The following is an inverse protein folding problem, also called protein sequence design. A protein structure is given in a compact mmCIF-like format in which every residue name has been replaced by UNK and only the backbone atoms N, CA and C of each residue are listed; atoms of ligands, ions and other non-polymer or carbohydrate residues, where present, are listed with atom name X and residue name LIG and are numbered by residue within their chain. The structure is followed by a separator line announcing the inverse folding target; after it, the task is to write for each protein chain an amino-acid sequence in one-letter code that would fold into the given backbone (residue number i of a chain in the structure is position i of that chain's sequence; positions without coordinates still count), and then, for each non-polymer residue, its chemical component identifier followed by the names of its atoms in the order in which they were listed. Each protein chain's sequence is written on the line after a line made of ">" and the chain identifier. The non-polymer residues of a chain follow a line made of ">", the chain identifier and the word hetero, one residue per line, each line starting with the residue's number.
data_IF_517411251103
#
_entry.id   IF_517411251103
#
_cell.length_a   1.000
_cell.length_b   1.000
_cell.length_c   1.000
_cell.angle_alpha   90.00
_cell.angle_beta   90.00
_cell.angle_gamma   90.00
#
_symmetry.space_group_name_H-M   'P 1'
#
loop_
_entity.id
_entity.type
_entity.pdbx_description
1 polymer ?
#
# COMPACT_ATOMS: atom_id res chain seq x y z
N UNK A 1 3.31 -2.62 28.90
CA UNK A 1 2.91 -3.50 28.41
C UNK A 1 2.52 -3.57 26.92
N UNK A 2 3.77 -3.77 26.09
CA UNK A 2 3.26 -3.36 24.85
C UNK A 2 2.88 -5.14 24.13
N UNK A 3 1.05 -4.95 24.01
CA UNK A 3 0.61 -5.93 23.70
C UNK A 3 1.48 -6.51 22.22
N UNK A 4 1.72 -7.94 22.50
CA UNK A 4 2.17 -8.44 21.58
C UNK A 4 0.85 -8.92 20.55
N UNK A 5 -0.09 -8.31 19.96
CA UNK A 5 -1.09 -8.56 19.41
C UNK A 5 -0.42 -9.88 17.85
N UNK A 6 -1.22 -11.25 18.21
CA UNK A 6 -0.27 -12.32 17.14
C UNK A 6 -1.16 -11.38 15.78
N UNK A 7 -0.78 -11.29 14.67
CA UNK A 7 -0.32 -10.81 13.07
C UNK A 7 -1.47 -11.40 12.87
N UNK A 8 -3.07 -11.20 12.97
CA UNK A 8 -4.00 -11.84 12.24
C UNK A 8 -4.78 -10.37 10.71
N UNK A 9 -3.77 -10.55 9.32
CA UNK A 9 -3.97 -9.66 8.80
C UNK A 9 -5.21 -8.85 8.63
N UNK A 10 -6.93 -10.18 9.16
CA UNK A 10 -7.96 -10.16 9.16
C UNK A 10 -8.13 -8.80 10.15
N UNK A 11 -7.56 -8.24 11.26
CA UNK A 11 -7.78 -7.73 12.21
C UNK A 11 -6.56 -6.33 11.99
N UNK A 12 -5.92 -6.37 10.62
CA UNK A 12 -5.36 -4.98 10.43
C UNK A 12 -6.23 -3.85 10.15
N UNK A 13 -5.80 -2.66 11.32
CA UNK A 13 -6.06 -1.23 11.16
C UNK A 13 -5.10 -0.08 10.80
N UNK A 14 -5.49 0.42 9.84
CA UNK A 14 -4.77 1.35 9.55
C UNK A 14 -5.59 2.61 9.20
N UNK A 15 -5.00 3.95 9.01
CA UNK A 15 -5.55 5.55 8.91
C UNK A 15 -5.51 5.60 7.76
N UNK A 16 -6.86 6.47 6.95
CA UNK A 16 -6.99 6.53 6.34
C UNK A 16 -7.19 8.29 5.53
N UNK A 17 -6.39 8.64 5.25
CA UNK A 17 -6.36 10.34 4.66
C UNK A 17 -7.10 10.63 3.60
N UNK A 18 -7.94 12.07 3.34
CA UNK A 18 -8.48 12.83 2.69
C UNK A 18 -7.78 13.23 1.76
N UNK A 19 -7.69 13.73 0.38
CA UNK A 19 -7.15 14.53 -0.61
C UNK A 19 -6.91 15.78 -0.08
N UNK A 20 -6.04 16.66 0.09
CA UNK A 20 -4.75 16.12 -0.90
C UNK A 20 -4.04 15.74 0.44
N UNK A 21 -2.81 15.11 -0.06
CA UNK A 21 -1.83 14.31 0.32
C UNK A 21 -0.98 15.32 1.44
N UNK A 22 -1.23 16.71 1.38
CA UNK A 22 -0.41 17.05 2.25
C UNK A 22 -1.69 17.22 3.73
N UNK A 23 -2.69 16.95 3.75
CA UNK A 23 -3.86 16.97 4.72
C UNK A 23 -3.08 15.72 5.42
N UNK A 24 -2.18 15.60 6.79
CA UNK A 24 -2.07 15.11 7.88
C UNK A 24 -2.65 13.96 8.48
N UNK A 25 -4.09 14.51 8.36
CA UNK A 25 -4.94 14.44 9.50
C UNK A 25 -5.89 13.42 9.46
N UNK A 26 -5.29 11.93 9.67
CA UNK A 26 -6.71 10.93 9.39
C UNK A 26 -7.91 11.31 9.55
N UNK A 27 -8.76 11.00 8.73
CA UNK A 27 -10.58 11.22 9.02
C UNK A 27 -11.36 9.85 9.42
N UNK A 28 -10.95 8.82 9.17
CA UNK A 28 -10.97 7.17 9.84
C UNK A 28 -10.40 6.69 9.77
N UNK A 29 -10.26 5.00 10.56
CA UNK A 29 -9.27 3.72 10.43
C UNK A 29 -10.37 2.92 9.32
N UNK A 30 -9.21 2.25 8.40
CA UNK A 30 -9.60 0.88 7.47
C UNK A 30 -9.08 -0.18 7.73
N UNK A 31 -9.72 -1.26 7.17
CA UNK A 31 -9.34 -2.40 6.87
C UNK A 31 -8.42 -3.15 5.63
N UNK A 32 -8.51 -4.26 5.42
CA UNK A 32 -8.25 -4.32 3.94
C UNK A 32 -9.19 -4.87 3.14
N UNK A 33 -10.53 -5.15 3.88
CA UNK A 33 -11.68 -5.03 3.16
C UNK A 33 -12.01 -3.68 2.63
N UNK A 34 -11.98 -2.88 3.24
CA UNK A 34 -12.16 -1.23 3.31
C UNK A 34 -11.73 -0.85 2.30
N UNK A 35 -10.26 -1.18 2.35
CA UNK A 35 -9.16 -1.07 0.57
C UNK A 35 -9.62 -1.61 -0.31
N UNK A 36 -9.90 -2.78 -0.41
CA UNK A 36 -10.55 -3.20 -1.61
C UNK A 36 -11.76 -2.85 -1.67
N UNK A 37 -12.77 -2.60 -1.53
CA UNK A 37 -14.08 -2.41 -1.58
C UNK A 37 -13.73 -0.39 -2.28
N UNK A 38 -13.13 0.26 -1.53
CA UNK A 38 -12.11 1.52 -2.66
C UNK A 38 -11.71 1.50 -3.27
N UNK A 39 -10.77 0.23 -3.85
CA UNK A 39 -10.20 0.28 -4.90
C UNK A 39 -11.26 -0.56 -5.59
N UNK A 40 -11.58 -1.19 -5.66
CA UNK A 40 -13.00 -1.54 -7.15
C UNK A 40 -14.07 -0.93 -6.64
N UNK A 41 -14.33 0.04 -5.99
CA UNK A 41 -15.45 0.93 -6.13
C UNK A 41 -15.16 2.41 -7.13
N UNK A 42 -16.30 2.99 -7.52
CA UNK A 42 -16.19 3.59 -8.69
C UNK A 42 -16.00 4.84 -7.89
N UNK A 43 -15.91 5.37 -6.87
CA UNK A 43 -15.40 6.77 -5.88
C UNK A 43 -13.35 7.21 -6.69
N UNK A 44 -12.84 6.31 -6.92
CA UNK A 44 -11.92 6.88 -7.27
C UNK A 44 -11.52 6.42 -9.03
N UNK A 45 -12.68 6.20 -9.48
CA UNK A 45 -12.40 6.10 -11.44
C UNK A 45 -12.27 6.84 -11.99
N UNK A 46 -12.60 8.17 -11.97
CA UNK A 46 -12.67 9.30 -12.90
C UNK A 46 -11.08 10.27 -12.68
N UNK A 47 -10.64 10.04 -10.99
CA UNK A 47 -9.59 10.92 -11.03
C UNK A 47 -8.20 9.94 -11.47
N UNK A 48 -8.39 8.56 -11.30
CA UNK A 48 -7.61 7.60 -11.34
C UNK A 48 -7.67 7.83 -13.15
N UNK A 49 -8.31 7.74 -14.22
CA UNK A 49 -8.62 7.72 -15.83
C UNK A 49 -8.07 9.26 -16.08
N UNK A 50 -8.45 10.16 -15.24
CA UNK A 50 -7.93 11.55 -15.31
C UNK A 50 -6.58 11.51 -15.32
N UNK A 51 -5.82 10.95 -14.25
CA UNK A 51 -4.52 11.16 -13.73
C UNK A 51 -3.49 10.25 -15.64
N UNK A 52 -4.15 9.39 -15.59
CA UNK A 52 -3.46 8.37 -16.46
C UNK A 52 -3.55 8.88 -18.05
N UNK A 53 -4.38 10.11 -18.11
CA UNK A 53 -4.36 10.79 -19.48
C UNK A 53 -3.04 12.00 -19.71
N UNK A 54 -2.69 12.30 -18.57
CA UNK A 54 -1.62 13.13 -18.08
C UNK A 54 -0.56 13.03 -18.53
N UNK A 55 -0.15 13.47 -19.56
CA UNK A 55 1.14 13.48 -20.30
C UNK A 55 2.71 13.60 -19.47
N UNK A 56 2.22 14.89 -19.01
CA UNK A 56 3.37 15.81 -18.15
C UNK A 56 3.54 15.03 -16.89
N UNK A 57 4.76 14.26 -16.51
CA UNK A 57 5.08 13.78 -15.18
C UNK A 57 4.84 14.96 -14.14
N UNK A 58 5.21 16.28 -13.95
CA UNK A 58 5.16 17.20 -12.99
C UNK A 58 3.41 17.14 -12.50
N UNK A 59 2.93 17.37 -13.80
CA UNK A 59 1.59 17.78 -13.98
C UNK A 59 0.82 16.66 -13.17
N UNK A 60 0.86 15.35 -14.03
CA UNK A 60 0.70 14.16 -13.20
C UNK A 60 0.97 13.88 -11.73
N UNK A 61 2.20 14.42 -11.21
CA UNK A 61 2.56 14.31 -10.09
C UNK A 61 2.00 15.23 -8.86
N UNK A 62 1.94 16.71 -9.51
CA UNK A 62 0.99 17.35 -9.15
C UNK A 62 -0.82 17.56 -9.16
N UNK A 63 -1.31 16.97 -9.36
CA UNK A 63 -2.36 16.13 -9.72
C UNK A 63 -3.09 14.77 -8.64
N UNK A 64 -1.62 13.71 -8.62
CA UNK A 64 -2.25 12.69 -7.89
C UNK A 64 -2.18 13.11 -6.31
N UNK A 65 -0.88 13.99 -6.05
CA UNK A 65 -1.31 14.70 -4.62
C UNK A 65 -2.08 15.63 -4.37
N UNK A 66 -3.06 16.41 -5.30
CA UNK A 66 -4.21 17.13 -4.96
C UNK A 66 -5.45 16.32 -4.68
N UNK A 67 -5.55 14.79 -5.59
CA UNK A 67 -7.11 14.80 -6.49
C UNK A 67 -7.11 13.04 -5.30
N UNK A 68 -5.48 12.03 -4.71
CA UNK A 68 -5.98 11.07 -4.28
C UNK A 68 -6.19 10.98 -3.03
N UNK A 69 -7.01 10.03 -2.61
CA UNK A 69 -7.19 10.43 -0.52
C UNK A 69 -5.78 8.85 -0.86
N UNK A 70 -5.16 8.76 0.56
CA UNK A 70 -4.42 7.21 0.29
C UNK A 70 -4.59 7.27 1.83
N UNK A 71 -3.89 6.10 2.55
CA UNK A 71 -3.65 5.81 3.67
C UNK A 71 -2.07 5.00 4.02
N UNK A 72 -1.98 4.60 5.17
CA UNK A 72 -0.70 4.65 6.01
C UNK A 72 -0.96 3.13 5.92
N UNK A 73 -0.59 1.70 5.08
CA UNK A 73 -0.97 0.48 5.64
C UNK A 73 -0.20 -0.25 6.65
N UNK A 74 0.64 0.51 7.42
CA UNK A 74 1.58 0.46 8.47
C UNK A 74 0.62 0.32 9.67
N UNK A 75 -0.45 1.34 9.61
CA UNK A 75 -0.91 1.53 11.42
C UNK A 75 -2.06 2.33 11.41
N UNK A 76 -2.46 2.50 12.40
CA UNK A 76 -3.10 4.15 12.63
C UNK A 76 -2.32 4.90 13.40
N UNK A 77 -2.24 5.68 12.94
CA UNK A 77 -1.78 7.36 13.24
C UNK A 77 -2.44 8.38 13.92
N UNK A 78 -2.03 8.88 14.86
CA UNK A 78 -3.02 10.30 15.44
C UNK A 78 -2.40 11.93 13.91
N UNK A 79 -1.59 11.49 13.26
CA UNK A 79 -0.87 12.60 12.55
C UNK A 79 -0.22 11.53 11.39
N UNK A 80 -0.18 12.13 9.85
CA UNK A 80 0.67 11.47 9.12
C UNK A 80 2.08 11.62 9.48
N UNK A 81 3.10 11.16 10.22
CA UNK A 81 4.41 11.09 10.75
C UNK A 81 4.90 10.16 11.26
N UNK A 82 6.05 9.80 11.26
CA UNK A 82 6.71 8.34 11.78
C UNK A 82 6.44 8.80 13.41
N UNK A 83 6.92 9.71 14.18
CA UNK A 83 6.43 9.86 15.60
C UNK A 83 4.98 9.31 16.20
N UNK A 84 4.04 9.51 14.83
CA UNK A 84 2.33 10.00 15.40
C UNK A 84 1.96 8.29 15.37
N UNK A 85 2.49 7.41 15.33
CA UNK A 85 2.27 6.18 14.96
C UNK A 85 1.42 5.82 16.44
N UNK A 86 -0.08 5.36 16.49
CA UNK A 86 -0.48 4.73 17.56
C UNK A 86 -0.33 3.33 17.99
N UNK A 87 -0.35 2.71 16.91
CA UNK A 87 -0.38 1.26 16.53
C UNK A 87 -0.27 1.00 15.02
N UNK A 88 0.67 -0.34 15.37
CA UNK A 88 1.48 -0.91 13.90
C UNK A 88 0.38 -1.84 13.29
N UNK A 89 -0.06 -2.07 12.31
CA UNK A 89 -0.98 -2.97 11.70
C UNK A 89 -0.75 -4.77 11.77
N UNK A 90 0.66 -4.69 11.38
CA UNK A 90 1.42 -6.09 10.71
C UNK A 90 1.10 -6.38 9.37
N UNK A 91 1.06 -4.76 8.53
CA UNK A 91 1.45 -4.91 7.27
C UNK A 91 2.27 -4.07 6.83
N UNK A 92 3.20 -4.34 5.87
CA UNK A 92 4.15 -3.92 5.25
C UNK A 92 3.62 -3.40 3.22
N UNK A 93 3.66 -2.24 2.91
CA UNK A 93 3.38 -1.80 1.95
C UNK A 93 4.72 -1.76 0.77
N UNK A 94 4.97 -2.65 -0.13
CA UNK A 94 6.01 -1.88 -1.20
C UNK A 94 5.78 -1.82 -2.64
N UNK A 95 5.93 -0.28 -2.99
CA UNK A 95 5.73 0.33 -4.38
C UNK A 95 6.84 0.16 -4.98
N UNK A 96 6.34 -0.97 -6.51
CA UNK A 96 7.06 -0.80 -7.19
C UNK A 96 7.16 0.39 -8.66
N UNK A 97 7.55 1.42 -8.80
CA UNK A 97 7.73 2.45 -9.87
C UNK A 97 8.23 1.67 -10.98
N UNK A 98 7.00 2.48 -12.02
CA UNK A 98 7.92 2.28 -13.60
C UNK A 98 8.01 0.67 -14.30
N UNK A 99 7.19 -0.54 -13.69
CA UNK A 99 7.50 -1.37 -13.88
C UNK A 99 7.13 -1.70 -15.72
N UNK A 100 8.13 -2.46 -16.43
CA UNK A 100 7.89 -2.41 -17.84
C UNK A 100 6.56 -3.61 -18.13
N UNK A 101 6.02 -4.35 -17.11
CA UNK A 101 4.68 -4.96 -17.45
C UNK A 101 4.19 -5.62 -15.91
N UNK A 102 3.33 -4.55 -15.61
CA UNK A 102 2.19 -4.75 -14.24
C UNK A 102 1.91 -6.22 -14.37
N UNK A 103 1.25 -6.82 -14.93
CA UNK A 103 0.55 -8.19 -15.01
C UNK A 103 1.62 -9.06 -14.62
N UNK A 104 2.55 -9.11 -15.34
CA UNK A 104 3.91 -9.97 -14.84
C UNK A 104 4.17 -9.84 -13.81
N UNK A 105 4.63 -8.35 -13.37
CA UNK A 105 4.64 -8.31 -11.76
C UNK A 105 3.77 -8.52 -10.81
N UNK A 106 2.87 -8.61 -11.04
CA UNK A 106 1.68 -8.74 -10.71
C UNK A 106 1.69 -10.68 -10.40
N UNK A 107 1.45 -11.20 -11.43
CA UNK A 107 1.27 -12.43 -11.28
C UNK A 107 2.61 -13.36 -10.21
N UNK A 108 4.23 -12.36 -10.46
CA UNK A 108 5.38 -12.96 -9.85
C UNK A 108 5.17 -12.76 -8.45
N UNK A 109 4.65 -11.94 -7.85
CA UNK A 109 4.81 -11.63 -6.43
C UNK A 109 3.44 -12.15 -6.16
N UNK A 110 2.27 -12.86 -6.82
CA UNK A 110 1.03 -13.02 -6.10
C UNK A 110 1.46 -15.12 -5.75
N UNK A 111 2.64 -15.58 -6.79
CA UNK A 111 3.27 -16.95 -6.76
C UNK A 111 4.58 -16.89 -5.80
N UNK A 112 4.70 -15.79 -5.33
CA UNK A 112 5.84 -15.90 -4.31
C UNK A 112 5.17 -16.90 -2.74
N UNK A 113 6.25 -17.45 -2.48
CA UNK A 113 6.30 -19.08 -1.57
C UNK A 113 6.70 -18.25 -0.18
N UNK A 114 7.46 -17.37 -0.12
CA UNK A 114 7.74 -16.24 1.28
C UNK A 114 6.94 -15.48 2.22
N UNK A 115 6.18 -14.80 0.98
CA UNK A 115 5.61 -13.66 1.20
C UNK A 115 3.88 -13.83 0.88
N UNK A 116 3.16 -14.08 2.68
CA UNK A 116 2.00 -14.03 2.36
C UNK A 116 0.68 -12.43 1.67
N UNK A 117 0.98 -12.57 -0.01
CA UNK A 117 0.21 -11.37 -0.41
C UNK A 117 -1.33 -11.22 0.37
N UNK A 118 -1.30 -10.12 1.00
CA UNK A 118 -2.83 -9.58 1.31
C UNK A 118 -3.69 -8.78 0.43
N UNK A 119 -2.77 -7.53 -0.38
CA UNK A 119 -3.37 -6.53 -1.12
C UNK A 119 -2.68 -6.56 -2.39
N UNK A 120 -2.86 -6.62 -3.72
CA UNK A 120 -2.31 -6.80 -4.44
C UNK A 120 -2.44 -5.74 -5.24
N UNK A 121 -2.53 -3.99 -6.20
CA UNK A 121 -2.71 -3.55 -7.18
C UNK A 121 -2.14 -2.62 -7.79
N UNK A 122 -2.43 -2.38 -8.43
CA UNK A 122 -1.90 -1.23 -9.74
C UNK A 122 -1.76 -0.08 -9.63
N UNK A 123 -1.08 0.74 -9.56
CA UNK A 123 -0.89 1.81 -8.97
C UNK A 123 -1.26 3.28 -9.75
N UNK A 124 -1.64 4.54 -9.08
CA UNK A 124 -2.24 5.34 -9.62
C UNK A 124 -1.92 5.59 -10.92
N UNK A 125 -0.93 6.33 -11.74
CA UNK A 125 -0.14 6.02 -12.88
C UNK A 125 -0.09 4.79 -14.23
N UNK A 126 -0.57 3.86 -12.99
CA UNK A 126 -0.79 2.70 -13.91
C UNK A 126 0.34 2.30 -14.89
N UNK A 127 1.62 2.52 -14.13
CA UNK A 127 2.73 1.78 -14.64
C UNK A 127 3.37 1.41 -14.03
N UNK A 128 3.09 1.15 -11.96
CA UNK A 128 3.73 0.62 -10.97
C UNK A 128 2.41 -0.27 -10.00
N UNK A 129 3.17 -1.30 -9.49
CA UNK A 129 2.56 -2.33 -8.78
C UNK A 129 2.58 -1.82 -6.90
N UNK A 130 1.69 -2.44 -6.59
CA UNK A 130 1.48 -1.41 -4.79
C UNK A 130 1.09 -3.03 -4.20
N UNK A 131 2.66 -3.53 -3.45
CA UNK A 131 2.16 -5.32 -2.52
C UNK A 131 2.02 -5.30 -0.88
N UNK A 132 0.96 -5.44 -0.86
CA UNK A 132 0.44 -5.59 0.44
C UNK A 132 1.31 -6.82 1.19
N UNK A 133 1.97 -6.81 1.78
CA UNK A 133 1.82 -8.23 3.04
C UNK A 133 1.96 -8.30 4.22
N UNK A 134 1.80 -9.40 5.19
CA UNK A 134 1.47 -9.52 6.40
C UNK A 134 3.19 -9.66 6.70
N UNK A 135 3.48 -8.70 7.77
CA UNK A 135 4.72 -8.96 8.86
C UNK A 135 4.45 -9.31 10.41
N UNK A 136 5.52 -10.19 10.75
CA UNK A 136 5.71 -10.24 12.14
C UNK A 136 7.08 -9.38 12.89
N UNK A 137 6.10 -8.44 13.87
CA UNK A 137 7.12 -7.51 14.52
C UNK A 137 7.84 -7.83 15.49
N UNK A 138 7.26 -9.57 15.94
CA UNK A 138 8.02 -10.01 16.90
C UNK A 138 9.51 -10.41 16.77
N UNK A 139 9.93 -10.48 15.24
CA UNK A 139 11.05 -11.01 14.91
C UNK A 139 11.87 -9.53 14.54
N UNK A 140 11.30 -8.60 13.65
CA UNK A 140 12.20 -7.59 13.92
C UNK A 140 11.28 -6.08 13.63
N UNK A 141 11.41 -4.61 13.70
CA UNK A 141 10.76 -3.56 13.28
C UNK A 141 10.73 -3.59 11.80
N UNK A 142 9.45 -2.20 11.59
CA UNK A 142 9.00 -2.66 9.97
C UNK A 142 10.41 -2.09 9.25
N UNK A 143 10.85 -1.14 10.00
CA UNK A 143 12.42 -0.75 8.98
C UNK A 143 13.20 -1.44 8.18
N UNK A 144 13.33 -2.97 9.43
CA UNK A 144 14.39 -4.08 9.13
C UNK A 144 13.58 -4.76 8.43
N UNK A 145 12.56 -5.44 8.12
CA UNK A 145 11.60 -5.91 7.92
C UNK A 145 11.37 -5.46 6.29
N UNK A 146 11.16 -4.10 6.29
CA UNK A 146 11.53 -3.01 5.03
C UNK A 146 12.48 -3.77 4.09
N UNK A 147 13.45 -3.50 4.51
CA UNK A 147 14.69 -3.51 3.74
C UNK A 147 15.42 -4.97 3.49
N UNK A 148 14.28 -6.30 4.65
CA UNK A 148 14.65 -7.32 4.03
C UNK A 148 14.19 -7.60 3.09
N UNK A 149 12.60 -7.40 2.95
CA UNK A 149 11.95 -7.34 1.72
C UNK A 149 12.17 -7.06 0.39
N UNK A 150 12.98 -5.52 0.57
CA UNK A 150 13.62 -4.75 -0.51
C UNK A 150 14.63 -5.86 -1.09
N UNK A 151 15.58 -6.27 -0.47
CA UNK A 151 16.92 -7.21 -0.76
C UNK A 151 16.32 -8.47 -1.79
N UNK A 152 15.01 -9.24 -1.03
CA UNK A 152 14.60 -10.30 -1.19
C UNK A 152 13.96 -10.21 -2.34
N UNK A 153 13.32 -8.97 -3.27
CA UNK A 153 12.46 -8.90 -4.08
C UNK A 153 13.40 -8.56 -5.20
N UNK A 154 15.02 -7.98 -4.83
CA UNK A 154 15.60 -7.45 -5.67
C UNK A 154 16.75 -8.92 -6.33
N UNK A 155 16.69 -9.69 -5.07
CA UNK A 155 17.62 -10.69 -5.57
C UNK A 155 16.67 -11.96 -6.42
N UNK A 156 15.97 -11.84 -6.07
CA UNK A 156 14.63 -13.15 -6.56
C UNK A 156 14.14 -12.77 -7.79
N UNK A 157 13.29 -11.44 -8.05
CA UNK A 157 12.69 -10.66 -9.49
C UNK A 157 13.45 -9.87 -10.26
N UNK A 158 14.77 -9.23 -9.29
CA UNK A 158 14.96 -8.06 -10.01
C UNK A 158 14.38 -6.92 -9.82
N UNK A 159 13.54 -6.41 -9.16
CA UNK A 159 12.19 -6.02 -9.19
C UNK A 159 13.18 -4.70 -7.44
N UNK A 160 13.02 -3.27 -7.77
CA UNK A 160 13.18 -2.14 -6.78
C UNK A 160 12.34 -1.84 -6.23
N UNK A 161 12.59 -1.52 -5.31
CA UNK A 161 11.26 -1.15 -4.24
C UNK A 161 11.75 0.52 -3.66
N UNK A 162 10.55 1.15 -4.08
CA UNK A 162 10.63 2.28 -3.57
C UNK A 162 11.04 2.47 -2.17
N UNK A 163 12.44 2.92 -2.22
CA UNK A 163 12.95 3.34 -0.91
C UNK A 163 12.08 4.05 0.84
N UNK A 164 11.53 4.91 0.05
CA UNK A 164 10.50 6.00 0.61
C UNK A 164 9.74 4.85 1.53
N UNK A 165 8.94 3.33 1.14
CA UNK A 165 8.36 2.31 2.44
C UNK A 165 9.07 2.02 3.01
N UNK A 166 10.55 2.66 3.67
CA UNK A 166 10.91 2.17 4.86
C UNK A 166 10.58 3.00 6.08
N UNK A 167 9.89 4.22 5.22
CA UNK A 167 9.40 5.28 6.18
C UNK A 167 7.46 4.71 6.93
N UNK A 168 6.93 4.31 8.03
CA UNK A 168 5.91 3.58 8.77
C UNK A 168 4.54 4.18 8.55
N UNK A 169 5.05 6.00 8.07
CA UNK A 169 3.83 6.93 7.94
C UNK A 169 3.36 6.67 6.21
N UNK A 170 4.22 6.15 5.77
CA UNK A 170 4.58 6.25 3.99
C UNK A 170 3.14 6.23 3.70
N UNK A 171 2.76 7.47 2.63
CA UNK A 171 1.16 7.39 2.26
C UNK A 171 1.66 6.42 1.00
N UNK A 172 0.26 5.92 1.01
CA UNK A 172 -0.19 4.82 -0.09
C UNK A 172 -1.55 5.64 -0.75
N UNK A 173 -1.63 5.83 -1.97
CA UNK A 173 -2.69 6.48 -2.55
C UNK A 173 -3.55 5.58 -3.43
N UNK A 174 -5.32 5.51 -3.21
CA UNK A 174 -5.93 4.49 -3.66
C UNK A 174 -6.26 5.03 -5.07
N UNK A 175 -5.65 4.17 -5.92
CA UNK A 175 -6.63 4.19 -6.81
C UNK A 175 -7.91 3.47 -7.51
N UNK A 176 -8.49 3.54 -8.72
CA UNK A 176 -9.25 2.62 -8.86
C UNK A 176 -8.68 1.19 -9.87
N UNK A 177 -8.56 -0.31 -9.34
CA UNK A 177 -8.09 -0.56 -10.02
C UNK A 177 -9.18 -2.57 -9.93
N UNK A 178 -9.47 -2.40 -10.98
CA UNK A 178 -10.79 -3.53 -11.36
C UNK A 178 -10.01 -4.91 -11.31
N UNK A 179 -8.58 -5.25 -11.22
CA UNK A 179 -8.09 -6.37 -11.40
C UNK A 179 -7.32 -6.49 -10.17
N UNK A 180 -7.34 -5.78 -8.26
CA UNK A 180 -7.02 -5.90 -7.66
C UNK A 180 -7.08 -7.33 -6.87
N UNK A 181 -5.94 -7.36 -6.23
CA UNK A 181 -6.04 -8.87 -5.88
C UNK A 181 -6.25 -8.70 -4.03
N UNK A 182 -6.91 -9.22 -3.52
CA UNK A 182 -7.10 -9.25 -2.13
C UNK A 182 -7.11 -10.98 -1.53
N UNK A 183 -6.42 -11.06 -0.45
CA UNK A 183 -6.08 -12.46 0.44
C UNK A 183 -7.82 -13.04 0.43
N UNK A 184 -7.87 -14.14 -0.18
CA UNK A 184 -9.15 -14.72 0.13
C UNK A 184 -10.02 -14.59 1.55
N UNK A 185 -9.02 -14.70 2.25
CA UNK A 185 -9.34 -14.96 3.88
C UNK A 185 -9.50 -13.40 4.54
N UNK A 186 -9.29 -12.40 3.95
CA UNK A 186 -9.50 -11.17 4.23
C UNK A 186 -11.44 -10.93 3.55
N UNK A 187 -11.41 -11.68 2.80
CA UNK A 187 -12.66 -11.43 1.77
C UNK A 187 -13.05 -12.76 1.07
N UNK A 188 -14.18 -13.50 2.13
CA UNK A 188 -14.38 -14.91 1.42
C UNK A 188 -15.08 -14.86 0.62
N UNK A 189 -15.16 -14.92 -0.71
CA UNK A 189 -16.19 -14.56 -2.00
C UNK A 189 -16.99 -15.68 -2.07
#
# INVERSE_FOLDING_TARGET
>A
MIQVLTNNPLEARFSFFPAPVNNKKPSKVMTLKDAFGYITGMQARERTQALRRIGDKKEARAYKGTHFDYVTFSGEFSYGADDKLIRHSGLLCVDFDHVADVAKVKEMLLGDDYFDTQLLFTSPSGDGVKWVVAIDLSQCDHRTWFKALANYVRASYGLVADPSGINVSRACFLPHDALVYVNSNVCPF
#
